data_IF_818381692076
#
_entry.id   IF_818381692076
#
_cell.length_a   1.000
_cell.length_b   1.000
_cell.length_c   1.000
_cell.angle_alpha   90.00
_cell.angle_beta   90.00
_cell.angle_gamma   90.00
#
_symmetry.space_group_name_H-M   'P 1'
#
loop_
_entity.id
_entity.type
_entity.pdbx_description
1 polymer ?
#
# COMPACT_ATOMS: atom_id res chain seq x y z
N UNK A 1 -11.41 0.42 -1.60
CA UNK A 1 -10.95 0.98 -0.29
C UNK A 1 -9.75 0.79 0.09
N UNK A 2 -8.88 0.31 -0.24
CA UNK A 2 -7.49 -0.31 -0.33
C UNK A 2 -6.49 0.70 -1.18
N UNK A 3 -6.59 1.79 -1.35
CA UNK A 3 -5.84 2.77 -1.57
C UNK A 3 -5.13 3.88 -0.69
N UNK A 4 -4.45 4.27 -0.40
CA UNK A 4 -3.78 5.25 0.71
C UNK A 4 -3.65 6.74 -0.23
N UNK A 5 -4.52 7.29 0.29
CA UNK A 5 -4.26 8.83 -0.55
C UNK A 5 -5.21 9.67 0.66
N UNK A 6 -5.21 11.46 0.54
CA UNK A 6 -6.00 11.94 1.16
C UNK A 6 -6.94 12.93 0.15
N UNK A 7 -7.93 13.18 -0.08
CA UNK A 7 -8.63 13.40 -1.29
C UNK A 7 -10.21 14.46 -0.29
N UNK A 8 -10.20 15.38 -0.84
CA UNK A 8 -11.29 16.61 -0.93
C UNK A 8 -12.35 16.12 -1.27
N UNK A 9 -13.30 15.22 -2.00
CA UNK A 9 -14.47 15.27 -3.05
C UNK A 9 -15.28 15.95 -3.06
N UNK A 10 -15.90 16.82 -1.81
CA UNK A 10 -16.03 18.55 -2.01
C UNK A 10 -15.99 19.22 -3.83
N UNK A 11 -14.32 19.21 -3.93
CA UNK A 11 -14.26 19.44 -5.09
C UNK A 11 -14.48 19.03 -6.11
N UNK A 12 -14.67 17.42 -6.23
CA UNK A 12 -14.70 16.95 -7.11
C UNK A 12 -16.22 16.64 -7.96
N UNK A 13 -17.09 16.70 -6.13
CA UNK A 13 -18.28 17.12 -6.60
C UNK A 13 -19.24 18.11 -7.35
N UNK A 14 -18.35 19.19 -6.51
CA UNK A 14 -18.37 20.42 -7.13
C UNK A 14 -18.34 20.73 -8.69
N UNK A 15 -17.32 20.18 -8.93
CA UNK A 15 -16.75 19.86 -10.59
C UNK A 15 -17.93 19.24 -11.57
N UNK A 16 -18.31 17.84 -11.08
CA UNK A 16 -18.88 16.78 -11.54
C UNK A 16 -20.70 17.65 -11.72
N UNK A 17 -20.97 18.77 -10.62
CA UNK A 17 -22.07 19.46 -10.96
C UNK A 17 -21.65 20.38 -11.88
N UNK A 18 -20.65 21.59 -11.87
CA UNK A 18 -20.34 22.83 -12.49
C UNK A 18 -20.57 22.17 -14.36
N UNK A 19 -19.62 21.09 -14.44
CA UNK A 19 -19.99 20.67 -16.06
C UNK A 19 -21.11 19.51 -16.49
N UNK A 20 -22.03 19.33 -15.38
CA UNK A 20 -23.64 18.54 -15.54
C UNK A 20 -22.66 16.91 -16.35
N UNK A 21 -21.64 16.38 -15.83
CA UNK A 21 -21.10 15.50 -16.63
C UNK A 21 -21.81 14.21 -15.71
N UNK A 22 -22.04 12.70 -16.67
CA UNK A 22 -22.93 11.88 -16.12
C UNK A 22 -21.89 10.93 -14.90
N UNK A 23 -20.71 10.83 -15.10
CA UNK A 23 -19.79 10.62 -14.13
C UNK A 23 -18.53 11.38 -14.31
N UNK A 24 -17.89 11.45 -13.32
CA UNK A 24 -16.57 12.16 -12.98
C UNK A 24 -15.68 11.06 -12.28
N UNK A 25 -14.18 11.03 -13.12
CA UNK A 25 -13.61 10.20 -12.05
C UNK A 25 -12.59 10.35 -12.17
N UNK A 26 -11.91 10.33 -10.74
CA UNK A 26 -10.86 10.83 -10.06
C UNK A 26 -9.26 9.83 -11.13
N UNK A 27 -8.70 10.91 -12.09
CA UNK A 27 -7.38 10.19 -12.57
C UNK A 27 -5.79 10.86 -12.04
N UNK A 28 -4.73 10.02 -12.09
CA UNK A 28 -3.59 10.73 -11.61
C UNK A 28 -3.17 9.80 -13.02
N UNK A 29 -1.87 10.65 -12.97
CA UNK A 29 -0.57 10.79 -14.35
C UNK A 29 0.20 9.72 -14.02
N UNK A 30 0.84 8.56 -13.93
CA UNK A 30 1.55 7.26 -13.69
C UNK A 30 2.83 7.46 -14.43
N UNK A 31 3.49 7.17 -14.08
CA UNK A 31 4.93 6.50 -14.98
C UNK A 31 3.95 5.57 -16.17
N UNK A 32 4.76 5.70 -17.76
CA UNK A 32 3.82 4.73 -18.74
C UNK A 32 3.99 3.24 -18.41
N UNK A 33 4.99 2.82 -18.02
CA UNK A 33 5.67 1.69 -18.07
C UNK A 33 4.86 0.93 -16.57
N UNK A 34 3.98 1.91 -15.77
CA UNK A 34 3.07 0.98 -14.68
C UNK A 34 2.00 0.92 -15.43
N UNK A 35 1.62 2.01 -15.92
CA UNK A 35 0.20 2.33 -16.63
C UNK A 35 -0.94 1.12 -17.55
N UNK A 36 -0.30 0.12 -17.90
CA UNK A 36 -0.66 -1.60 -18.24
C UNK A 36 -1.26 -2.15 -16.87
N UNK A 37 -1.24 -1.87 -15.75
CA UNK A 37 -1.98 -2.42 -14.40
C UNK A 37 -2.99 -1.42 -14.11
N UNK A 38 -3.15 -0.48 -14.60
CA UNK A 38 -4.71 0.21 -13.92
C UNK A 38 -5.83 0.08 -15.49
N UNK A 39 -6.95 1.01 -14.88
CA UNK A 39 -7.68 1.48 -16.06
C UNK A 39 -7.31 2.59 -16.57
N UNK A 40 -7.03 2.60 -17.70
CA UNK A 40 -6.36 3.73 -18.43
C UNK A 40 -7.67 5.04 -19.32
N UNK A 41 -7.73 6.40 -18.83
CA UNK A 41 -8.55 7.33 -19.24
C UNK A 41 -7.93 7.97 -20.39
N UNK A 42 -8.49 7.80 -21.50
CA UNK A 42 -8.68 8.98 -22.99
C UNK A 42 -9.22 9.75 -22.75
N UNK A 43 -8.77 10.67 -22.77
CA UNK A 43 -9.82 12.00 -22.94
C UNK A 43 -9.11 12.79 -24.29
N UNK A 44 -9.87 14.04 -24.23
CA UNK A 44 -10.34 15.17 -25.21
C UNK A 44 -8.80 16.43 -24.31
N UNK A 45 -8.21 17.22 -24.89
CA UNK A 45 -7.80 18.26 -24.22
C UNK A 45 -8.74 19.17 -22.98
N UNK A 46 -9.90 18.81 -23.04
CA UNK A 46 -10.93 19.51 -21.83
C UNK A 46 -11.09 18.75 -21.15
N UNK A 47 -10.34 17.63 -20.96
CA UNK A 47 -11.13 16.51 -19.93
C UNK A 47 -12.03 15.15 -20.57
N UNK A 48 -12.68 15.57 -21.26
CA UNK A 48 -14.03 14.93 -21.64
C UNK A 48 -13.39 13.36 -21.99
N UNK A 49 -13.60 12.37 -21.36
CA UNK A 49 -13.27 11.07 -21.95
C UNK A 49 -14.01 10.94 -23.18
N UNK A 50 -13.26 9.89 -24.02
CA UNK A 50 -13.63 9.20 -25.07
C UNK A 50 -13.96 7.68 -25.17
N UNK A 51 -12.86 6.91 -24.32
CA UNK A 51 -12.47 5.83 -24.35
C UNK A 51 -12.32 5.64 -22.77
N UNK A 52 -12.63 3.78 -22.09
CA UNK A 52 -11.79 3.67 -21.54
C UNK A 52 -11.42 2.06 -21.28
N UNK A 53 -9.87 1.89 -21.40
CA UNK A 53 -9.18 0.53 -21.61
C UNK A 53 -8.65 0.06 -20.09
N UNK A 54 -9.43 -1.63 -19.84
CA UNK A 54 -8.93 -2.30 -18.40
C UNK A 54 -7.79 -2.77 -18.62
N UNK A 55 -6.51 -2.07 -18.02
CA UNK A 55 -5.23 -2.75 -17.96
C UNK A 55 -4.84 -3.16 -19.53
N UNK A 56 -4.62 -2.22 -20.09
CA UNK A 56 -4.39 -1.97 -21.69
C UNK A 56 -2.73 -2.96 -21.86
N UNK A 57 -2.67 -3.82 -22.72
CA UNK A 57 -0.70 -4.10 -22.92
C UNK A 57 0.24 -3.21 -23.25
N UNK A 58 -1.01 -2.16 -24.01
CA UNK A 58 0.04 -0.83 -24.65
C UNK A 58 -0.93 0.44 -24.52
N UNK A 59 -0.66 0.95 -23.34
CA UNK A 59 -1.99 2.23 -22.87
C UNK A 59 -1.52 3.45 -23.78
N UNK A 60 -2.23 3.93 -24.35
CA UNK A 60 -2.32 4.96 -25.17
C UNK A 60 -2.30 6.44 -24.30
N UNK A 61 -2.42 6.52 -23.16
CA UNK A 61 -2.31 7.73 -22.22
C UNK A 61 -1.56 6.84 -21.21
N UNK A 62 -1.49 8.08 -19.58
CA UNK A 62 -0.60 7.50 -18.47
C UNK A 62 -1.67 7.93 -17.45
N UNK A 63 -3.04 8.40 -17.71
CA UNK A 63 -4.07 8.98 -16.95
C UNK A 63 -4.74 7.75 -16.35
N UNK A 64 -4.36 7.05 -15.20
CA UNK A 64 -4.26 5.77 -14.25
C UNK A 64 -6.38 6.16 -13.97
N UNK A 65 -7.19 5.61 -13.60
CA UNK A 65 -8.54 5.63 -12.88
C UNK A 65 -7.69 5.01 -11.41
N UNK A 66 -7.87 6.21 -10.75
CA UNK A 66 -7.89 5.95 -9.16
C UNK A 66 -9.11 4.87 -8.31
N UNK A 67 -10.14 4.56 -9.44
CA UNK A 67 -11.45 3.74 -8.67
C UNK A 67 -12.27 4.44 -8.09
N UNK A 68 -12.53 6.27 -8.29
CA UNK A 68 -13.10 6.87 -7.02
C UNK A 68 -14.24 7.56 -8.49
N UNK A 69 -14.84 7.57 -8.13
CA UNK A 69 -16.26 7.89 -8.97
C UNK A 69 -17.77 8.70 -8.83
N UNK A 70 -17.91 10.03 -8.96
CA UNK A 70 -19.06 10.24 -9.29
C UNK A 70 -20.03 10.20 -9.56
N UNK A 71 -20.99 10.17 -9.78
CA UNK A 71 -22.40 9.93 -10.43
C UNK A 71 -23.35 10.78 -10.61
N UNK A 72 -24.07 11.43 -11.17
CA UNK A 72 -25.15 11.62 -11.30
C UNK A 72 -26.24 10.21 -10.75
N UNK A 73 -26.75 10.30 -9.81
CA UNK A 73 -27.75 9.16 -9.26
C UNK A 73 -28.65 8.30 -10.59
N UNK A 74 -29.75 9.22 -10.98
CA UNK A 74 -30.07 9.03 -11.82
C UNK A 74 -29.61 8.04 -13.52
N UNK A 75 -28.89 8.89 -13.75
CA UNK A 75 -27.51 8.31 -14.66
C UNK A 75 -27.21 6.53 -13.75
N UNK A 76 -26.33 6.65 -12.81
CA UNK A 76 -25.83 5.28 -12.27
C UNK A 76 -26.98 4.32 -11.83
N UNK A 77 -27.93 4.32 -11.71
CA UNK A 77 -29.20 3.56 -10.98
C UNK A 77 -29.54 2.98 -12.31
N UNK A 78 -29.62 4.48 -13.56
CA UNK A 78 -30.11 3.82 -14.94
C UNK A 78 -29.33 1.96 -15.23
N UNK A 79 -28.13 2.31 -15.85
CA UNK A 79 -27.00 2.00 -15.79
C UNK A 79 -26.79 0.65 -14.91
N UNK A 80 -26.84 1.01 -14.10
CA UNK A 80 -26.68 -0.24 -12.88
C UNK A 80 -28.26 -1.66 -13.26
N UNK A 81 -29.18 -1.07 -13.51
CA UNK A 81 -30.47 -1.43 -13.77
C UNK A 81 -29.80 -2.42 -14.79
N UNK A 82 -29.98 -1.56 -16.21
CA UNK A 82 -29.91 -2.12 -17.08
C UNK A 82 -28.39 -3.03 -17.07
N UNK A 83 -27.09 -3.38 -16.65
CA UNK A 83 -26.65 -4.04 -16.36
C UNK A 83 -26.86 -5.25 -15.80
N UNK A 84 -27.54 -5.25 -14.65
CA UNK A 84 -28.18 -6.74 -13.91
C UNK A 84 -28.97 -7.53 -14.41
N UNK A 85 -29.39 -6.80 -15.76
CA UNK A 85 -30.72 -7.55 -16.87
C UNK A 85 -29.71 -8.14 -17.99
N UNK A 86 -28.53 -8.19 -18.16
CA UNK A 86 -27.72 -8.64 -19.11
C UNK A 86 -26.92 -10.00 -18.48
N UNK A 87 -27.27 -11.04 -18.77
CA UNK A 87 -26.99 -12.29 -18.42
C UNK A 87 -25.48 -12.20 -18.67
N UNK A 88 -24.72 -11.55 -19.93
CA UNK A 88 -23.41 -11.83 -20.09
C UNK A 88 -22.32 -10.41 -19.51
N UNK A 89 -23.48 -9.81 -18.28
CA UNK A 89 -21.94 -9.05 -17.89
C UNK A 89 -21.17 -9.72 -16.83
N UNK A 90 -20.45 -8.76 -16.72
CA UNK A 90 -19.37 -9.08 -15.87
C UNK A 90 -19.95 -8.58 -14.33
N UNK A 91 -20.35 -7.50 -14.22
CA UNK A 91 -21.17 -6.90 -13.38
C UNK A 91 -19.97 -5.87 -12.68
N UNK A 92 -19.17 -5.32 -13.49
CA UNK A 92 -17.79 -4.20 -12.85
C UNK A 92 -18.64 -3.27 -13.54
N UNK A 93 -17.45 -2.35 -13.25
CA UNK A 93 -17.78 -0.97 -13.63
C UNK A 93 -16.77 -0.17 -14.55
N UNK A 94 -15.71 -1.16 -14.44
CA UNK A 94 -14.88 -0.73 -15.33
C UNK A 94 -14.60 -1.67 -16.97
N UNK A 95 -15.68 -2.58 -16.88
CA UNK A 95 -15.59 -3.26 -17.97
C UNK A 95 -16.93 -3.19 -19.10
N UNK A 96 -18.09 -2.88 -17.64
CA UNK A 96 -19.52 -3.14 -17.95
C UNK A 96 -20.24 -2.09 -17.87
N UNK A 97 -20.31 -0.72 -16.62
CA UNK A 97 -20.75 0.20 -16.70
C UNK A 97 -20.20 1.23 -17.47
N UNK A 98 -19.06 1.91 -17.38
CA UNK A 98 -18.62 2.58 -17.46
C UNK A 98 -18.39 2.74 -19.16
N UNK A 99 -18.05 1.68 -20.13
CA UNK A 99 -17.89 1.61 -21.07
C UNK A 99 -19.43 1.85 -21.94
N UNK A 100 -20.86 0.78 -21.26
CA UNK A 100 -21.98 1.01 -21.62
C UNK A 100 -22.87 2.47 -21.27
N UNK A 101 -22.10 3.53 -20.64
CA UNK A 101 -21.64 4.83 -20.89
C UNK A 101 -21.21 5.53 -21.73
N UNK A 102 -20.10 5.50 -22.14
CA UNK A 102 -19.51 5.92 -23.03
C UNK A 102 -20.37 5.40 -24.26
N UNK A 103 -20.15 4.29 -24.62
CA UNK A 103 -21.54 4.12 -25.73
C UNK A 103 -22.69 4.42 -26.12
N UNK A 104 -23.72 4.45 -24.78
CA UNK A 104 -24.70 5.70 -25.18
C UNK A 104 -24.27 7.07 -25.28
N UNK A 105 -23.22 7.88 -25.39
CA UNK A 105 -22.90 9.23 -25.65
C UNK A 105 -22.93 9.92 -24.39
N UNK A 106 -22.62 9.59 -23.01
CA UNK A 106 -22.99 9.79 -21.61
C UNK A 106 -21.55 10.91 -22.20
N UNK A 107 -21.82 12.21 -21.38
CA UNK A 107 -20.80 13.11 -20.78
C UNK A 107 -20.02 12.36 -19.75
N UNK A 108 -18.73 11.64 -20.01
CA UNK A 108 -18.61 11.30 -18.84
C UNK A 108 -16.65 11.93 -18.96
N UNK A 109 -16.40 12.88 -17.44
CA UNK A 109 -14.82 13.47 -17.45
C UNK A 109 -13.96 13.28 -16.35
N UNK A 110 -12.76 13.30 -16.60
CA UNK A 110 -11.66 13.21 -15.51
C UNK A 110 -11.68 13.87 -14.43
N UNK A 111 -11.54 13.97 -13.00
CA UNK A 111 -10.94 14.71 -12.19
C UNK A 111 -9.32 14.63 -12.01
N UNK A 112 -8.62 15.60 -12.44
CA UNK A 112 -7.27 15.15 -12.22
C UNK A 112 -6.58 15.35 -10.73
N UNK A 113 -6.35 14.72 -10.17
CA UNK A 113 -5.91 14.59 -8.93
C UNK A 113 -3.87 14.50 -9.09
N UNK A 114 -3.39 15.26 -8.08
CA UNK A 114 -2.07 15.45 -7.94
C UNK A 114 -1.21 15.67 -6.66
N UNK A 115 -1.82 15.12 -5.66
CA UNK A 115 -1.60 14.70 -4.25
C UNK A 115 -0.80 13.28 -4.38
N UNK A 116 -0.04 13.06 -2.97
CA UNK A 116 0.24 11.53 -2.87
C UNK A 116 -1.24 10.38 -3.13
N UNK A 117 -0.95 9.29 -3.67
CA UNK A 117 -1.36 7.64 -4.03
C UNK A 117 -0.68 6.76 -3.94
N UNK A 118 -0.92 5.59 -3.23
CA UNK A 118 -0.81 4.63 -3.61
C UNK A 118 -1.64 3.45 -3.40
N UNK A 119 -1.53 2.87 -4.44
CA UNK A 119 -2.39 1.54 -4.76
C UNK A 119 -1.32 0.49 -4.02
N UNK A 120 -1.56 -0.12 -2.89
CA UNK A 120 -1.40 -1.12 -2.21
C UNK A 120 -1.36 -2.37 -2.25
N UNK A 121 -1.43 -2.96 -3.69
CA UNK A 121 -1.68 -3.94 -4.37
C UNK A 121 -0.22 -4.90 -4.49
N UNK A 122 0.30 -5.03 -4.11
CA UNK A 122 1.99 -5.74 -4.29
C UNK A 122 2.34 -5.65 -2.40
N UNK A 123 2.92 -6.72 -2.10
CA UNK A 123 4.47 -6.93 -0.78
C UNK A 123 5.41 -5.27 -0.87
N UNK A 124 5.96 -5.44 -2.05
CA UNK A 124 6.69 -4.12 -1.91
C UNK A 124 5.87 -2.67 -2.17
N UNK A 125 4.77 -3.09 -2.17
CA UNK A 125 3.57 -1.46 -2.73
C UNK A 125 3.26 -1.11 -0.84
N UNK A 126 3.42 -2.21 -0.46
CA UNK A 126 2.89 -2.20 0.93
C UNK A 126 3.91 -2.15 1.81
N UNK A 127 5.06 -2.29 2.22
CA UNK A 127 6.31 -1.77 2.39
C UNK A 127 6.63 -0.42 1.90
N UNK A 128 7.04 0.05 1.34
CA UNK A 128 6.99 1.05 0.12
C UNK A 128 6.65 2.34 0.85
N UNK A 129 5.04 2.09 0.66
CA UNK A 129 3.60 3.19 1.67
C UNK A 129 4.44 3.00 2.99
N UNK A 130 4.59 2.00 3.87
CA UNK A 130 4.82 2.39 5.04
C UNK A 130 6.64 3.17 5.33
N UNK A 131 7.42 3.07 4.42
CA UNK A 131 8.80 3.42 4.29
C UNK A 131 8.87 4.62 3.85
N UNK A 132 7.88 5.14 3.27
CA UNK A 132 7.47 6.60 2.65
C UNK A 132 7.14 7.97 3.79
N UNK A 133 7.00 6.79 4.92
CA UNK A 133 6.46 7.80 6.21
C UNK A 133 7.79 8.58 6.48
N UNK A 134 8.77 7.57 6.13
CA UNK A 134 10.03 8.08 6.80
C UNK A 134 10.89 8.59 5.84
N UNK A 135 10.41 9.20 4.47
CA UNK A 135 11.21 9.30 3.41
C UNK A 135 10.89 11.06 3.28
N UNK A 136 11.75 12.33 3.23
CA UNK A 136 11.46 14.10 3.48
C UNK A 136 11.40 14.32 2.47
N UNK A 137 11.35 13.09 1.17
CA UNK A 137 11.07 13.81 -0.28
C UNK A 137 9.00 13.38 -0.44
N UNK A 138 8.75 12.36 0.35
CA UNK A 138 7.31 12.54 0.47
C UNK A 138 6.44 13.15 0.93
N UNK A 139 5.60 14.09 0.72
CA UNK A 139 4.68 15.07 1.19
C UNK A 139 3.06 14.38 1.97
N UNK A 140 3.78 13.18 2.58
CA UNK A 140 2.54 12.83 3.17
C UNK A 140 2.54 13.07 4.60
N UNK A 141 2.15 14.31 5.17
CA UNK A 141 1.38 14.43 6.47
C UNK A 141 0.59 14.10 7.45
N UNK A 142 1.39 13.13 8.11
CA UNK A 142 0.04 12.57 8.91
C UNK A 142 -0.17 13.65 10.05
N UNK A 143 0.47 14.28 10.38
CA UNK A 143 0.16 15.31 11.61
C UNK A 143 -0.75 16.62 11.19
N UNK A 144 -0.85 16.47 9.86
CA UNK A 144 -2.19 17.23 9.47
C UNK A 144 -3.46 17.46 10.12
N UNK A 145 -3.41 18.23 11.31
CA UNK A 145 -4.90 18.50 12.13
C UNK A 145 -6.06 19.13 11.24
N UNK A 146 -6.01 19.54 10.06
CA UNK A 146 -7.30 20.02 9.14
C UNK A 146 -7.72 18.83 8.08
N UNK A 147 -6.78 17.42 8.53
CA UNK A 147 -6.77 16.25 7.60
C UNK A 147 -6.74 15.44 8.27
N UNK A 148 -7.24 14.90 9.37
CA UNK A 148 -7.45 13.71 9.98
C UNK A 148 -7.68 12.62 9.13
N UNK A 149 -6.54 11.42 10.37
CA UNK A 149 -6.90 9.98 9.33
C UNK A 149 -7.33 9.75 11.00
N UNK A 150 -8.87 8.71 11.09
CA UNK A 150 -9.14 8.40 12.04
C UNK A 150 -9.37 6.90 11.78
N UNK A 151 -8.86 6.41 12.83
CA UNK A 151 -8.62 4.99 13.12
C UNK A 151 -8.71 4.38 15.00
N UNK A 152 -8.93 2.85 14.89
CA UNK A 152 -8.94 2.62 16.10
C UNK A 152 -7.75 3.13 17.03
N UNK A 153 -7.87 3.64 18.34
CA UNK A 153 -6.65 3.83 19.09
C UNK A 153 -6.71 2.39 20.39
N UNK A 154 -5.55 1.76 20.03
CA UNK A 154 -5.50 -0.24 21.17
C UNK A 154 -4.95 0.79 22.68
N UNK A 155 -4.78 1.55 22.82
CA UNK A 155 -5.25 2.31 23.95
C UNK A 155 -3.67 1.20 25.12
N UNK A 156 -2.55 1.25 24.52
CA UNK A 156 -1.12 0.84 25.09
C UNK A 156 -0.37 2.24 25.69
N UNK A 157 0.63 1.38 26.75
CA UNK A 157 1.47 2.33 27.14
C UNK A 157 2.63 2.99 26.21
N UNK A 158 2.71 3.92 26.33
CA UNK A 158 4.26 5.12 25.25
C UNK A 158 5.23 3.55 25.35
N UNK A 159 5.95 4.09 24.15
CA UNK A 159 7.22 3.44 24.15
C UNK A 159 8.43 3.17 24.90
N UNK A 160 8.75 1.89 25.14
CA UNK A 160 10.38 2.08 25.98
C UNK A 160 11.36 1.58 25.02
N UNK A 161 12.58 2.80 25.04
CA UNK A 161 13.31 2.31 24.67
C UNK A 161 14.76 2.82 25.58
N UNK A 162 15.72 1.94 25.49
CA UNK A 162 16.44 1.10 26.86
C UNK A 162 17.77 1.98 26.32
N UNK A 163 18.43 2.01 27.25
CA UNK A 163 20.36 2.11 27.47
C UNK A 163 20.64 1.69 26.17
N UNK A 164 20.62 0.85 26.19
CA UNK A 164 21.29 -0.16 24.85
C UNK A 164 20.55 -0.03 23.65
N UNK A 165 19.65 0.55 23.32
CA UNK A 165 18.81 0.55 22.03
C UNK A 165 19.62 2.22 20.99
N UNK A 166 19.82 1.80 19.86
CA UNK A 166 20.45 2.32 19.03
C UNK A 166 19.27 2.46 17.82
N UNK A 167 18.36 3.95 17.79
CA UNK A 167 17.23 3.92 17.14
C UNK A 167 17.72 5.22 15.80
N UNK A 168 17.68 5.05 14.82
CA UNK A 168 17.94 5.77 13.47
C UNK A 168 17.09 6.25 12.72
N UNK A 169 16.23 7.40 12.16
CA UNK A 169 15.05 7.44 11.08
C UNK A 169 13.88 6.74 10.63
N UNK A 170 13.37 6.07 12.39
CA UNK A 170 12.57 5.24 12.13
C UNK A 170 10.61 5.49 13.09
N UNK A 171 9.82 5.09 12.67
CA UNK A 171 8.51 4.99 13.41
C UNK A 171 8.37 3.66 14.43
N UNK A 172 8.21 4.19 15.57
CA UNK A 172 8.15 3.38 16.73
C UNK A 172 6.90 3.65 17.39
N UNK A 173 5.89 2.45 17.44
CA UNK A 173 4.24 3.21 17.98
C UNK A 173 4.01 2.45 19.20
N UNK A 174 3.07 2.93 20.32
CA UNK A 174 2.77 2.43 21.40
C UNK A 174 2.94 0.82 22.21
N UNK A 175 3.54 1.01 22.88
CA UNK A 175 3.74 -0.90 23.92
C UNK A 175 5.09 -1.40 23.50
N UNK A 176 5.75 -0.74 22.72
CA UNK A 176 6.73 -1.35 21.98
C UNK A 176 7.84 -1.15 23.20
N UNK A 177 8.99 -2.01 23.05
CA UNK A 177 9.56 -2.61 24.06
C UNK A 177 11.09 -2.58 23.43
N UNK A 178 12.11 -1.42 23.27
CA UNK A 178 13.22 -1.51 22.14
C UNK A 178 14.55 -2.13 22.77
N UNK A 179 15.37 -2.85 22.74
CA UNK A 179 16.69 -2.98 23.24
C UNK A 179 17.89 -3.15 22.26
N UNK A 180 17.58 -3.13 20.93
CA UNK A 180 18.33 -3.48 19.86
C UNK A 180 18.51 -2.29 19.00
N UNK A 181 19.22 -2.22 17.85
CA UNK A 181 19.11 -1.64 16.82
C UNK A 181 17.72 -1.52 15.87
N UNK A 182 17.72 -0.03 15.81
CA UNK A 182 16.46 -0.37 14.63
C UNK A 182 16.48 1.13 13.59
N UNK A 183 16.88 0.91 12.28
CA UNK A 183 17.15 1.72 11.53
C UNK A 183 16.33 1.74 10.28
N UNK A 184 15.46 2.86 9.65
CA UNK A 184 14.85 3.04 8.65
C UNK A 184 13.49 2.16 8.66
N UNK A 185 12.86 1.87 9.48
CA UNK A 185 12.09 1.00 9.89
C UNK A 185 10.58 1.34 10.57
N UNK A 186 9.80 0.60 10.54
CA UNK A 186 8.71 0.93 10.85
C UNK A 186 8.35 -0.13 12.00
N UNK A 187 7.91 -0.14 13.32
CA UNK A 187 7.57 -0.43 14.43
C UNK A 187 6.08 -0.22 14.92
N UNK A 188 5.17 -1.47 14.48
CA UNK A 188 3.71 -0.87 15.18
C UNK A 188 3.55 -1.78 16.65
N UNK A 189 2.36 -1.67 17.11
CA UNK A 189 2.28 -1.45 18.64
C UNK A 189 2.59 -2.72 19.46
N UNK A 190 3.09 -2.49 20.73
CA UNK A 190 3.52 -4.20 21.17
C UNK A 190 4.37 -4.94 20.70
N UNK A 191 5.45 -4.32 19.85
CA UNK A 191 6.66 -5.23 19.14
C UNK A 191 7.68 -5.09 20.04
N UNK A 192 8.57 -6.02 20.32
CA UNK A 192 9.08 -6.18 21.37
C UNK A 192 10.90 -7.00 20.23
N UNK A 193 11.62 -5.67 20.59
CA UNK A 193 13.24 -5.78 20.07
C UNK A 193 14.60 -5.86 21.04
N UNK A 194 14.76 -7.43 20.90
CA UNK A 194 15.77 -7.76 22.54
C UNK A 194 17.33 -7.42 21.97
N UNK A 195 18.00 -6.97 23.22
CA UNK A 195 19.12 -6.84 22.82
C UNK A 195 20.33 -7.39 22.15
N UNK A 196 20.82 -6.36 21.46
CA UNK A 196 21.26 -7.13 20.10
C UNK A 196 20.94 -7.55 18.85
N UNK A 197 20.03 -7.19 18.86
CA UNK A 197 18.90 -7.40 17.64
C UNK A 197 19.19 -5.96 16.31
N UNK A 198 19.21 -6.18 15.27
CA UNK A 198 19.06 -4.94 14.52
C UNK A 198 18.28 -5.57 13.45
N UNK A 199 16.99 -4.34 13.11
CA UNK A 199 16.46 -3.99 12.37
C UNK A 199 16.15 -2.82 11.59
N UNK A 200 16.51 -3.43 10.19
CA UNK A 200 16.86 -2.29 9.08
C UNK A 200 15.75 -2.44 7.72
N UNK A 201 15.21 -1.41 7.39
CA UNK A 201 14.46 -1.26 6.10
C UNK A 201 13.38 -1.94 6.43
N UNK A 202 12.45 -2.33 7.35
CA UNK A 202 11.57 -3.04 7.80
C UNK A 202 10.59 -2.59 8.64
N UNK A 203 9.57 -3.76 8.08
CA UNK A 203 7.90 -3.34 8.48
C UNK A 203 7.91 -4.48 9.59
N UNK A 204 7.65 -4.21 10.47
CA UNK A 204 7.39 -4.77 11.92
C UNK A 204 5.63 -5.10 12.48
N UNK A 205 4.97 -5.90 12.14
CA UNK A 205 3.64 -5.78 12.43
C UNK A 205 3.04 -6.26 14.08
N UNK A 206 2.33 -5.40 14.49
CA UNK A 206 1.91 -5.75 15.77
C UNK A 206 1.96 -6.97 16.82
N UNK A 207 2.83 -7.09 17.96
CA UNK A 207 3.03 -8.04 18.54
C UNK A 207 4.36 -9.03 18.19
N UNK A 208 4.60 -8.71 17.28
CA UNK A 208 5.74 -8.97 16.81
C UNK A 208 7.07 -9.06 17.93
N UNK A 209 8.10 -10.13 17.90
CA UNK A 209 9.12 -10.20 18.57
C UNK A 209 10.38 -10.53 17.94
N UNK A 210 11.35 -9.88 17.91
CA UNK A 210 12.52 -9.99 17.42
C UNK A 210 13.47 -9.93 18.31
N UNK A 211 14.24 -11.19 18.83
CA UNK A 211 14.87 -11.79 19.65
C UNK A 211 16.35 -11.60 19.33
N UNK A 212 17.15 -11.60 20.84
CA UNK A 212 18.50 -10.98 20.74
C UNK A 212 19.40 -12.12 19.67
N UNK A 213 20.09 -10.65 19.14
CA UNK A 213 21.24 -11.15 17.86
C UNK A 213 20.64 -11.37 16.38
N UNK A 214 19.08 -11.24 16.82
CA UNK A 214 18.43 -11.86 15.45
C UNK A 214 18.79 -10.59 14.71
N UNK A 215 18.76 -10.78 12.87
CA UNK A 215 19.13 -9.78 11.96
C UNK A 215 17.78 -10.07 11.50
N UNK A 216 17.22 -8.54 10.89
CA UNK A 216 15.83 -8.40 9.64
C UNK A 216 16.26 -7.61 8.77
N UNK A 217 16.36 -7.55 7.95
CA UNK A 217 17.02 -6.43 6.73
C UNK A 217 15.41 -6.82 5.69
N UNK A 218 15.43 -5.31 5.28
CA UNK A 218 14.22 -5.71 4.07
C UNK A 218 13.34 -6.39 4.12
N UNK A 219 12.66 -6.10 5.25
CA UNK A 219 11.54 -7.44 5.46
C UNK A 219 10.26 -6.79 6.06
N UNK A 220 9.05 -7.61 5.81
CA UNK A 220 7.66 -7.59 6.17
C UNK A 220 7.63 -8.86 7.58
N UNK A 221 7.50 -8.46 8.92
CA UNK A 221 7.60 -9.25 9.94
C UNK A 221 6.07 -9.15 10.14
N UNK A 222 4.69 -10.41 10.14
CA UNK A 222 3.59 -9.91 10.16
C UNK A 222 3.32 -10.39 11.68
N UNK A 223 2.14 -10.27 11.81
CA UNK A 223 1.44 -9.83 13.48
C UNK A 223 1.97 -11.34 14.34
N UNK A 224 2.32 -10.49 15.62
CA UNK A 224 2.75 -11.95 16.45
C UNK A 224 3.84 -13.24 16.36
N UNK A 225 4.61 -12.58 15.30
CA UNK A 225 5.49 -13.30 14.55
C UNK A 225 6.82 -13.34 15.46
N UNK A 226 7.37 -14.70 15.68
CA UNK A 226 9.02 -14.75 16.42
C UNK A 226 9.96 -15.07 15.82
N UNK A 227 10.63 -14.47 15.84
CA UNK A 227 12.00 -14.27 15.27
C UNK A 227 13.24 -14.67 16.47
N UNK A 228 13.43 -15.64 16.16
CA UNK A 228 14.11 -16.69 17.57
C UNK A 228 15.78 -16.08 17.28
N UNK A 229 16.24 -16.47 18.48
CA UNK A 229 17.86 -15.77 18.94
C UNK A 229 19.01 -15.78 17.47
N UNK A 230 19.64 -14.90 17.30
CA UNK A 230 20.89 -15.30 15.77
C UNK A 230 20.07 -15.69 14.69
N UNK A 231 19.08 -16.12 14.31
CA UNK A 231 18.11 -15.53 13.06
C UNK A 231 18.20 -14.63 11.86
N UNK A 232 18.39 -14.79 10.82
CA UNK A 232 18.69 -13.71 9.71
C UNK A 232 17.93 -13.72 8.77
N UNK A 233 16.74 -12.96 8.52
CA UNK A 233 16.11 -12.53 7.60
C UNK A 233 16.18 -11.34 6.58
N UNK A 234 16.15 -11.75 4.92
CA UNK A 234 16.18 -10.92 4.26
C UNK A 234 17.63 -10.45 4.21
N UNK A 235 18.30 -9.69 3.18
CA UNK A 235 19.38 -9.30 3.45
C UNK A 235 19.50 -7.98 2.34
N UNK A 236 20.59 -7.11 2.68
CA UNK A 236 20.83 -5.85 1.57
C UNK A 236 20.73 -6.17 0.05
N UNK A 237 20.41 -5.50 -1.24
CA UNK A 237 20.28 -5.52 -1.98
C UNK A 237 21.70 -5.70 -2.60
N UNK A 238 22.51 -4.84 -2.09
CA UNK A 238 23.78 -4.45 -2.37
C UNK A 238 25.00 -5.44 -2.46
N UNK A 239 24.56 -6.18 -0.96
CA UNK A 239 25.31 -7.43 -0.54
C UNK A 239 24.77 -8.81 -1.60
N UNK A 240 23.60 -8.58 -1.27
CA UNK A 240 22.96 -10.11 -2.11
C UNK A 240 22.99 -9.88 -3.50
N UNK A 241 23.34 -8.84 -4.12
CA UNK A 241 22.87 -8.84 -5.59
C UNK A 241 21.62 -8.51 -6.09
N UNK A 242 21.41 -7.48 -7.45
CA UNK A 242 19.50 -7.54 -7.76
C UNK A 242 19.11 -8.54 -8.14
N UNK A 243 19.63 -9.48 -8.74
CA UNK A 243 18.89 -10.55 -9.47
C UNK A 243 18.39 -11.81 -8.38
N UNK A 244 17.32 -11.76 -8.29
CA UNK A 244 16.35 -12.61 -7.66
C UNK A 244 16.71 -11.87 -6.18
N UNK A 245 16.33 -10.76 -6.23
CA UNK A 245 16.00 -10.08 -4.41
C UNK A 245 14.72 -9.59 -4.57
N UNK A 246 14.09 -9.28 -3.40
CA UNK A 246 12.67 -8.72 -2.85
C UNK A 246 12.14 -9.04 -1.58
N UNK A 247 11.47 -8.47 -1.14
CA UNK A 247 11.25 -8.50 0.40
C UNK A 247 10.95 -9.79 0.79
N UNK A 248 11.30 -10.01 2.22
CA UNK A 248 11.21 -11.00 2.74
C UNK A 248 9.92 -10.99 3.18
N UNK A 249 9.10 -11.94 3.83
CA UNK A 249 7.76 -11.79 4.60
C UNK A 249 7.74 -12.92 5.55
N UNK A 250 7.58 -12.87 6.52
CA UNK A 250 7.10 -13.68 7.38
C UNK A 250 5.41 -13.37 8.37
N UNK A 251 4.25 -14.76 7.94
CA UNK A 251 3.29 -14.85 8.07
C UNK A 251 3.26 -14.82 9.80
N UNK A 252 2.18 -14.42 10.13
CA UNK A 252 1.16 -13.83 11.07
C UNK A 252 1.39 -15.59 12.33
N UNK A 253 1.92 -15.01 13.14
CA UNK A 253 2.17 -16.19 14.23
C UNK A 253 3.02 -17.15 13.82
N UNK A 254 4.18 -16.83 12.81
CA UNK A 254 5.69 -17.69 12.67
C UNK A 254 6.30 -17.45 13.31
N UNK A 255 6.80 -18.30 13.89
CA UNK A 255 8.17 -19.20 14.11
C UNK A 255 9.28 -19.15 13.52
N UNK A 256 10.50 -18.45 13.63
CA UNK A 256 11.78 -18.65 13.05
C UNK A 256 12.32 -18.73 14.08
N UNK A 257 13.27 -20.09 14.00
CA UNK A 257 13.91 -20.74 14.55
C UNK A 257 15.24 -20.47 14.97
N UNK A 258 15.87 -20.50 16.44
CA UNK A 258 17.17 -19.86 16.69
C UNK A 258 18.64 -20.62 14.88
N UNK A 259 19.19 -19.51 15.14
CA UNK A 259 20.40 -19.14 14.00
C UNK A 259 19.82 -19.55 12.35
N UNK A 260 18.24 -19.76 12.32
CA UNK A 260 17.56 -19.96 11.12
C UNK A 260 17.77 -18.85 10.25
N UNK A 261 18.42 -18.69 8.53
CA UNK A 261 18.45 -17.89 7.56
C UNK A 261 17.12 -17.78 6.16
N UNK A 262 16.74 -17.04 6.77
CA UNK A 262 15.82 -16.74 5.81
C UNK A 262 16.47 -15.78 4.34
N UNK A 263 16.36 -16.53 3.15
CA UNK A 263 16.86 -15.51 2.13
C UNK A 263 16.04 -14.39 1.86
N UNK A 264 16.04 -13.77 1.24
CA UNK A 264 15.68 -12.20 -0.14
C UNK A 264 14.59 -13.06 -0.35
N UNK A 265 13.43 -12.29 -1.53
CA UNK A 265 12.27 -12.96 -1.96
C UNK A 265 11.75 -14.03 -1.72
N UNK A 266 11.42 -14.49 0.04
CA UNK A 266 10.90 -15.41 0.46
C UNK A 266 9.60 -14.71 1.17
N UNK A 267 7.88 -15.85 0.97
CA UNK A 267 7.47 -16.01 1.68
C UNK A 267 6.76 -16.83 2.62
N UNK A 268 7.17 -16.86 4.17
CA UNK A 268 7.42 -18.04 5.04
C UNK A 268 5.41 -17.63 5.97
N UNK A 269 4.60 -19.09 5.45
CA UNK A 269 3.72 -18.84 5.92
C UNK A 269 3.95 -20.41 7.11
N UNK A 270 4.75 -21.00 7.39
CA UNK A 270 4.83 -21.93 8.28
C UNK A 270 6.39 -21.65 9.18
N UNK A 271 6.11 -22.62 10.17
CA UNK A 271 7.42 -22.38 11.43
C UNK A 271 8.55 -22.81 10.49
N UNK A 272 9.72 -22.64 10.91
CA UNK A 272 10.79 -22.63 10.62
C UNK A 272 11.93 -23.67 11.76
N UNK A 273 12.27 -24.39 11.22
CA UNK A 273 13.31 -25.29 12.42
C UNK A 273 14.60 -23.97 12.68
N UNK A 274 15.20 -24.56 13.51
CA UNK A 274 16.49 -24.68 14.03
C UNK A 274 17.64 -24.51 12.91
N UNK A 275 19.18 -23.54 12.65
CA UNK A 275 19.55 -23.93 12.06
C UNK A 275 18.99 -24.11 10.62
N UNK A 276 17.74 -23.94 10.15
CA UNK A 276 16.89 -24.46 8.89
C UNK A 276 18.44 -22.83 8.06
N UNK A 277 17.58 -23.59 6.27
CA UNK A 277 18.42 -21.95 5.42
C UNK A 277 17.29 -22.77 4.00
N UNK A 278 16.92 -21.20 3.79
CA UNK A 278 15.46 -21.07 2.70
C UNK A 278 15.74 -19.85 1.85
#
# INVERSE_FOLDING_TARGET
GDHIYKMDYSKMIKEHEETGAACTIAVLEVPLEEASRFGIMNTKEDGTIYEFEEKPKNPKSNLASMGIYVFTWKKLKKYLTEDEAKPDSSNDFGKDVIPAMLNAGELLRVYRFNDYWKDVGTVNSLWEANLDLLNPKIDLNLADQNWRIYSRTTGMPPQYISESADVENSLITDGCEVYGRIDYSVLFENVTVEEGADVEYSLVMPGAVIKKGAKVKYSIIAENAVISEDAAIGEDPAVYGSDNWGITVIGDKIKIGKKAIIKPDRMITKDVAEEEVL
#
